data_IF_333566335000
#
_entry.id   IF_333566335000
#
_cell.length_a   1.000
_cell.length_b   1.000
_cell.length_c   1.000
_cell.angle_alpha   90.00
_cell.angle_beta   90.00
_cell.angle_gamma   90.00
#
_symmetry.space_group_name_H-M   'P 1'
#
loop_
_entity.id
_entity.type
_entity.pdbx_description
1 polymer ?
#
# COMPACT_ATOMS: atom_id res chain seq x y z
N UNK A 1 -32.11 55.58 -11.97
CA UNK A 1 -32.68 54.25 -12.77
C UNK A 1 -32.56 53.39 -11.85
N UNK A 2 -32.84 51.97 -11.57
CA UNK A 2 -33.49 51.33 -10.46
C UNK A 2 -32.72 50.28 -11.42
N UNK A 3 -31.70 49.52 -11.18
CA UNK A 3 -31.42 48.03 -11.37
C UNK A 3 -32.46 46.55 -11.27
N UNK A 4 -32.71 46.40 -12.35
CA UNK A 4 -33.74 45.17 -12.05
C UNK A 4 -32.89 44.07 -11.29
N UNK A 5 -33.45 43.64 -10.66
CA UNK A 5 -32.71 42.36 -9.35
C UNK A 5 -32.14 40.92 -10.39
N UNK A 6 -32.75 40.86 -11.22
CA UNK A 6 -31.80 40.23 -12.40
C UNK A 6 -30.63 40.66 -12.69
N UNK A 7 -30.27 41.80 -12.70
CA UNK A 7 -29.05 42.18 -13.78
C UNK A 7 -28.22 42.71 -12.43
N UNK A 8 -28.87 42.86 -10.90
CA UNK A 8 -27.70 42.80 -9.74
C UNK A 8 -27.25 41.19 -9.70
N UNK A 9 -27.94 40.38 -10.02
CA UNK A 9 -27.32 39.04 -10.02
C UNK A 9 -26.40 38.61 -10.90
N UNK A 10 -26.75 39.10 -12.46
CA UNK A 10 -25.49 39.12 -13.28
C UNK A 10 -24.23 39.99 -12.80
N UNK A 11 -24.53 40.96 -12.60
CA UNK A 11 -23.40 42.29 -11.55
C UNK A 11 -22.31 41.11 -10.81
N UNK A 12 -23.12 40.71 -9.85
CA UNK A 12 -22.71 39.95 -8.43
C UNK A 12 -21.91 39.52 -9.17
N UNK A 13 -22.62 37.85 -10.05
CA UNK A 13 -21.46 36.85 -10.61
C UNK A 13 -20.35 37.36 -11.43
N UNK A 14 -20.50 38.43 -12.30
CA UNK A 14 -19.61 38.66 -12.68
C UNK A 14 -18.17 39.89 -11.77
N UNK A 15 -18.70 40.07 -11.15
CA UNK A 15 -17.51 40.71 -9.76
C UNK A 15 -17.14 39.53 -9.36
N UNK A 16 -17.75 38.59 -9.04
CA UNK A 16 -17.16 37.15 -8.37
C UNK A 16 -16.16 36.75 -9.37
N UNK A 17 -16.30 36.54 -10.28
CA UNK A 17 -15.86 35.65 -11.94
C UNK A 17 -14.97 36.99 -11.78
N UNK A 18 -14.61 38.00 -11.97
CA UNK A 18 -13.26 39.02 -12.09
C UNK A 18 -12.31 38.95 -10.81
N UNK A 19 -12.99 39.18 -9.59
CA UNK A 19 -11.89 38.71 -8.25
C UNK A 19 -10.84 37.69 -8.46
N UNK A 20 -10.40 38.02 -9.28
CA UNK A 20 -9.13 36.67 -9.32
C UNK A 20 -7.90 37.34 -8.72
N UNK A 21 -7.62 36.71 -7.39
CA UNK A 21 -6.32 37.00 -6.47
C UNK A 21 -5.40 36.88 -7.05
N UNK A 22 -4.26 37.40 -7.36
CA UNK A 22 -3.18 37.52 -7.78
C UNK A 22 -2.45 36.16 -7.14
N UNK A 23 -2.43 35.48 -8.00
CA UNK A 23 -1.49 33.76 -7.37
C UNK A 23 -0.14 34.05 -7.86
N UNK A 24 1.02 34.77 -7.11
CA UNK A 24 2.42 34.54 -7.15
C UNK A 24 2.58 33.06 -7.23
N UNK A 25 3.65 32.44 -8.43
CA UNK A 25 3.89 30.75 -8.27
C UNK A 25 5.12 31.18 -7.57
N UNK A 26 5.15 30.70 -6.62
CA UNK A 26 6.40 30.36 -5.76
C UNK A 26 6.87 28.92 -5.56
N UNK A 27 7.59 28.61 -4.89
CA UNK A 27 7.77 27.42 -4.47
C UNK A 27 6.66 26.56 -3.81
N UNK A 28 6.51 25.03 -3.85
CA UNK A 28 5.19 24.31 -3.82
C UNK A 28 4.47 24.61 -2.91
N UNK A 29 5.17 25.50 -1.68
CA UNK A 29 3.63 25.42 0.02
C UNK A 29 3.13 26.85 -0.96
N UNK A 30 3.27 27.68 -1.98
CA UNK A 30 2.58 28.97 -2.43
C UNK A 30 1.32 28.15 -2.78
N UNK A 31 1.66 27.26 -3.74
CA UNK A 31 0.46 27.03 -4.36
C UNK A 31 -0.53 26.07 -3.60
N UNK A 32 0.03 25.54 -2.88
CA UNK A 32 -0.95 25.35 -1.20
C UNK A 32 -1.90 25.98 -0.54
N UNK A 33 -0.91 26.95 -0.26
CA UNK A 33 -0.88 28.38 0.42
C UNK A 33 -2.29 28.90 -0.43
N UNK A 34 -2.54 28.97 -1.51
CA UNK A 34 -3.27 29.65 -2.31
C UNK A 34 -4.36 29.02 -2.49
N UNK A 35 -4.52 27.47 -2.69
CA UNK A 35 -5.32 26.77 -2.88
C UNK A 35 -6.56 26.61 -1.51
N UNK A 36 -5.63 26.72 -0.45
CA UNK A 36 -6.79 26.53 1.09
C UNK A 36 -6.98 27.81 1.23
N UNK A 37 -6.38 28.95 1.00
CA UNK A 37 -6.66 30.42 1.49
C UNK A 37 -7.60 30.83 0.67
N UNK A 38 -7.89 31.08 -0.33
CA UNK A 38 -8.11 31.38 -1.52
C UNK A 38 -9.85 31.06 -1.73
N UNK A 39 -11.00 32.19 -2.30
CA UNK A 39 -12.29 31.45 -1.73
C UNK A 39 -12.09 30.65 -3.26
N UNK A 40 -11.62 31.03 -4.35
CA UNK A 40 -11.68 30.06 -5.63
C UNK A 40 -10.77 28.97 -5.36
N UNK A 41 -9.96 28.74 -4.50
CA UNK A 41 -9.36 27.29 -4.51
C UNK A 41 -10.39 26.58 -3.32
N UNK A 42 -10.70 27.26 -2.36
CA UNK A 42 -12.09 26.63 -1.47
C UNK A 42 -12.83 25.88 -2.56
N UNK A 43 -13.18 26.86 -3.49
CA UNK A 43 -14.61 26.05 -4.31
C UNK A 43 -14.11 25.02 -5.22
N UNK A 44 -12.66 25.00 -5.48
CA UNK A 44 -12.39 23.82 -6.33
C UNK A 44 -11.81 22.66 -5.54
N UNK A 45 -11.15 22.88 -4.71
CA UNK A 45 -11.54 21.56 -3.63
C UNK A 45 -12.78 21.00 -2.82
N UNK A 46 -13.45 21.67 -2.85
CA UNK A 46 -14.85 21.36 -2.61
C UNK A 46 -15.53 20.39 -3.87
N UNK A 47 -15.44 21.05 -4.71
CA UNK A 47 -15.75 20.37 -6.13
C UNK A 47 -14.75 18.72 -6.19
N UNK A 48 -13.45 19.08 -6.04
CA UNK A 48 -12.84 17.72 -5.93
C UNK A 48 -12.73 16.27 -4.61
N UNK A 49 -13.15 17.34 -3.89
CA UNK A 49 -13.56 16.40 -2.29
C UNK A 49 -15.09 15.77 -3.00
N UNK A 50 -16.13 16.32 -3.79
CA UNK A 50 -17.28 15.96 -3.89
C UNK A 50 -17.22 15.06 -4.42
N UNK A 51 -16.12 15.30 -6.07
CA UNK A 51 -16.20 14.14 -6.73
C UNK A 51 -14.92 12.80 -6.49
N UNK A 52 -13.93 13.30 -5.76
CA UNK A 52 -13.11 11.99 -5.39
C UNK A 52 -13.42 11.55 -3.62
N UNK A 53 -14.04 12.13 -2.74
CA UNK A 53 -14.26 11.64 -1.71
C UNK A 53 -15.53 10.67 -2.22
N UNK A 54 -16.38 9.97 -2.56
CA UNK A 54 -17.21 8.52 -3.15
C UNK A 54 -15.73 7.86 -3.64
N UNK A 55 -15.06 8.09 -4.25
CA UNK A 55 -13.87 6.67 -5.10
C UNK A 55 -13.19 6.76 -3.62
N UNK A 56 -12.54 7.68 -2.78
CA UNK A 56 -11.77 7.41 -2.09
C UNK A 56 -12.65 6.31 -0.54
N UNK A 57 -14.19 6.74 -0.18
CA UNK A 57 -14.88 5.73 0.80
C UNK A 57 -14.93 4.39 -0.22
N UNK A 58 -15.26 4.36 -1.42
CA UNK A 58 -15.74 3.31 -2.28
C UNK A 58 -14.57 2.18 -1.76
N UNK A 59 -13.47 2.56 -2.18
CA UNK A 59 -11.62 1.85 -1.80
C UNK A 59 -11.85 1.31 -0.68
N UNK A 60 -12.13 2.13 0.79
CA UNK A 60 -11.97 2.05 1.76
C UNK A 60 -13.06 0.50 2.45
N UNK A 61 -14.34 0.91 1.81
CA UNK A 61 -15.05 0.51 2.19
C UNK A 61 -15.23 -1.32 1.71
N UNK A 62 -14.41 -1.46 0.55
CA UNK A 62 -14.29 -2.73 -0.40
C UNK A 62 -13.09 -3.13 0.51
N UNK A 63 -12.15 -2.93 0.68
CA UNK A 63 -11.18 -3.58 1.30
C UNK A 63 -11.51 -3.65 2.30
N UNK A 64 -12.26 -2.69 3.51
CA UNK A 64 -12.75 -3.30 4.77
C UNK A 64 -13.63 -4.19 5.03
N UNK A 65 -14.34 -4.41 4.10
CA UNK A 65 -15.45 -5.90 3.96
C UNK A 65 -14.71 -6.92 3.99
N UNK A 66 -13.50 -6.94 2.83
CA UNK A 66 -12.70 -8.32 1.90
C UNK A 66 -12.01 -8.34 3.27
N UNK A 67 -11.35 -7.61 3.91
CA UNK A 67 -10.49 -7.93 5.24
C UNK A 67 -11.06 -8.91 6.52
N UNK A 68 -12.54 -8.33 6.41
CA UNK A 68 -13.10 -9.13 7.28
C UNK A 68 -13.78 -10.37 7.02
N UNK A 69 -13.86 -10.63 5.89
CA UNK A 69 -14.61 -11.67 5.35
C UNK A 69 -13.22 -13.06 4.98
N UNK A 70 -12.34 -12.48 4.78
CA UNK A 70 -10.93 -13.21 4.56
C UNK A 70 -10.45 -13.69 6.35
N UNK A 71 -10.36 -12.69 7.03
CA UNK A 71 -10.48 -13.28 8.39
C UNK A 71 -11.52 -13.95 9.01
N UNK A 72 -12.88 -14.02 8.27
CA UNK A 72 -13.52 -14.99 8.77
C UNK A 72 -13.19 -16.52 8.60
N UNK A 73 -12.90 -16.28 7.09
CA UNK A 73 -12.21 -17.52 6.73
C UNK A 73 -11.03 -18.40 6.93
N UNK A 74 -9.90 -16.90 7.51
CA UNK A 74 -9.07 -17.89 7.97
C UNK A 74 -9.11 -18.57 9.35
N UNK A 75 -10.38 -18.05 10.07
CA UNK A 75 -10.70 -18.27 11.78
C UNK A 75 -11.45 -19.93 11.50
N UNK A 76 -11.80 -19.99 10.99
CA UNK A 76 -12.33 -21.38 10.06
C UNK A 76 -11.38 -22.67 9.84
N UNK A 77 -10.23 -22.29 9.08
CA UNK A 77 -9.30 -22.53 8.71
C UNK A 77 -8.56 -23.20 9.68
N UNK A 78 -8.42 -22.51 10.61
CA UNK A 78 -7.27 -22.25 11.86
C UNK A 78 -7.78 -23.40 12.85
N UNK A 79 -9.22 -23.92 12.62
CA UNK A 79 -9.66 -25.16 13.37
C UNK A 79 -8.92 -26.53 12.44
N UNK A 80 -8.08 -26.59 11.55
CA UNK A 80 -7.61 -27.49 11.32
C UNK A 80 -6.25 -27.50 10.81
N UNK A 81 -5.70 -26.07 11.20
CA UNK A 81 -4.26 -25.96 10.82
C UNK A 81 -3.75 -24.80 11.55
N UNK A 82 -3.78 -24.27 12.62
CA UNK A 82 -3.21 -23.16 13.79
C UNK A 82 -2.37 -22.51 12.87
N UNK A 83 -1.58 -22.80 11.50
CA UNK A 83 -0.32 -21.61 10.96
C UNK A 83 -1.59 -20.87 10.44
N UNK A 84 -2.69 -21.10 10.37
CA UNK A 84 -3.92 -20.04 9.66
C UNK A 84 -4.52 -19.14 10.84
N UNK A 85 -4.11 -19.27 11.68
CA UNK A 85 -4.87 -18.16 12.59
C UNK A 85 -4.08 -16.49 12.61
N UNK A 86 -5.24 -15.33 12.34
CA UNK A 86 -4.65 -14.45 11.85
C UNK A 86 -3.60 -13.91 12.75
N UNK A 87 -4.22 -13.86 14.39
CA UNK A 87 -2.84 -13.12 15.23
C UNK A 87 -1.89 -13.88 15.38
N UNK A 88 -1.99 -15.22 14.96
CA UNK A 88 -0.20 -16.14 14.75
C UNK A 88 0.32 -15.10 13.24
N UNK A 89 -0.29 -15.33 12.14
CA UNK A 89 0.00 -14.80 11.16
C UNK A 89 0.57 -12.95 11.05
N UNK A 90 -0.28 -11.95 11.73
CA UNK A 90 0.00 -11.00 11.75
C UNK A 90 1.29 -10.77 12.52
N UNK A 91 1.76 -11.92 13.44
CA UNK A 91 2.82 -11.69 14.27
C UNK A 91 3.99 -12.14 13.41
N UNK A 92 3.74 -13.36 12.55
CA UNK A 92 4.38 -13.60 11.15
C UNK A 92 5.02 -12.86 10.36
N UNK A 93 4.21 -12.19 9.45
CA UNK A 93 4.08 -11.44 8.62
C UNK A 93 4.87 -9.98 9.14
N UNK A 94 4.46 -9.26 10.20
CA UNK A 94 5.10 -8.38 10.81
C UNK A 94 6.52 -8.41 11.05
N UNK A 95 7.06 -9.67 11.67
CA UNK A 95 8.41 -10.05 11.75
C UNK A 95 9.38 -10.08 10.35
N UNK A 96 8.76 -11.14 9.22
CA UNK A 96 9.47 -10.95 8.39
C UNK A 96 9.67 -10.04 7.42
N UNK A 97 8.13 -9.05 7.60
CA UNK A 97 8.67 -7.61 7.06
C UNK A 97 9.67 -6.99 7.59
N UNK A 98 10.08 -7.17 9.40
CA UNK A 98 10.71 -5.64 9.70
C UNK A 98 12.05 -6.80 9.22
N UNK A 99 12.11 -8.10 9.49
CA UNK A 99 13.41 -8.18 8.84
C UNK A 99 14.07 -8.35 7.46
N UNK A 100 12.81 -8.75 6.00
CA UNK A 100 13.07 -7.63 5.08
C UNK A 100 13.80 -6.47 5.03
N UNK A 101 13.21 -5.15 5.85
CA UNK A 101 13.49 -4.33 5.62
C UNK A 101 15.37 -4.01 6.13
N UNK A 102 15.09 -5.02 7.18
CA UNK A 102 16.55 -5.08 8.09
C UNK A 102 18.19 -5.22 6.71
N UNK A 103 17.31 -6.71 6.15
CA UNK A 103 18.36 -6.70 4.93
C UNK A 103 18.62 -6.33 4.23
N UNK A 104 17.72 -5.40 3.59
CA UNK A 104 17.77 -4.22 2.72
C UNK A 104 18.66 -3.39 2.96
N UNK A 105 17.99 -2.65 4.04
CA UNK A 105 19.68 -1.86 4.39
C UNK A 105 20.80 -2.47 5.06
N UNK A 106 21.17 -3.02 5.34
CA UNK A 106 22.65 -3.76 5.04
C UNK A 106 23.11 -4.69 3.80
N UNK A 107 22.30 -4.35 3.04
CA UNK A 107 22.49 -5.09 1.79
C UNK A 107 23.04 -6.35 1.47
N UNK A 108 22.20 -7.34 2.17
CA UNK A 108 22.17 -8.79 2.73
C UNK A 108 21.41 -9.44 3.07
N UNK A 109 20.56 -10.22 1.88
CA UNK A 109 19.56 -11.06 1.72
C UNK A 109 19.81 -12.29 2.82
N UNK A 110 20.69 -12.83 2.99
CA UNK A 110 21.17 -13.97 3.55
C UNK A 110 20.82 -13.94 4.90
N UNK A 111 20.19 -13.11 5.34
CA UNK A 111 19.89 -12.78 7.16
C UNK A 111 18.35 -13.18 7.07
N UNK A 112 17.81 -13.16 5.77
CA UNK A 112 16.31 -13.34 5.89
C UNK A 112 15.69 -14.84 4.79
N UNK A 113 17.05 -15.33 4.40
CA UNK A 113 16.18 -16.71 3.92
C UNK A 113 15.47 -17.57 4.27
N UNK A 114 15.37 -17.84 5.85
CA UNK A 114 14.12 -18.52 6.54
C UNK A 114 12.91 -17.94 6.77
N UNK A 115 12.59 -16.42 5.84
CA UNK A 115 11.79 -15.78 5.84
C UNK A 115 11.26 -15.33 4.27
N UNK A 116 11.66 -15.69 3.63
CA UNK A 116 11.32 -15.47 2.06
C UNK A 116 11.69 -16.89 1.38
N UNK A 117 10.87 -16.95 0.19
CA UNK A 117 11.16 -17.93 -0.50
C UNK A 117 12.60 -18.32 -1.18
N UNK A 118 12.63 -19.37 -1.72
CA UNK A 118 14.06 -19.83 -2.55
C UNK A 118 13.58 -18.79 -3.86
N UNK A 119 12.79 -18.72 -4.37
CA UNK A 119 12.89 -17.91 -5.82
C UNK A 119 12.80 -16.13 -5.55
N UNK A 120 12.23 -15.56 -4.50
CA UNK A 120 12.31 -14.72 -4.22
C UNK A 120 13.61 -13.92 -3.77
N UNK A 121 14.35 -14.74 -3.04
CA UNK A 121 15.78 -14.38 -2.32
C UNK A 121 16.29 -14.63 -3.84
N UNK A 122 16.85 -15.12 -4.25
CA UNK A 122 17.18 -15.52 -5.82
C UNK A 122 17.46 -14.08 -6.60
N UNK A 123 15.80 -13.59 -7.15
CA UNK A 123 15.81 -12.48 -7.82
C UNK A 123 16.16 -11.30 -6.76
N UNK A 124 15.70 -11.09 -6.10
CA UNK A 124 15.84 -9.87 -4.99
C UNK A 124 17.81 -10.15 -4.84
N UNK A 125 18.09 -10.42 -4.77
CA UNK A 125 19.72 -10.85 -4.83
C UNK A 125 20.76 -10.23 -6.22
N UNK A 126 20.15 -11.09 -7.31
CA UNK A 126 20.72 -11.25 -8.25
C UNK A 126 20.24 -10.23 -9.05
N UNK A 127 18.98 -9.33 -9.15
CA UNK A 127 18.53 -8.32 -10.16
C UNK A 127 18.55 -6.81 -9.19
N UNK A 128 18.63 -7.06 -8.13
CA UNK A 128 18.42 -5.78 -7.09
C UNK A 128 19.69 -5.34 -6.69
N UNK A 129 19.78 -5.76 -5.56
CA UNK A 129 21.09 -5.87 -5.06
C UNK A 129 22.54 -5.82 -5.47
N UNK A 130 22.84 -6.98 -6.32
CA UNK A 130 24.12 -6.87 -7.34
C UNK A 130 24.14 -5.83 -8.40
N UNK A 131 22.72 -5.50 -8.76
CA UNK A 131 23.24 -4.35 -9.66
C UNK A 131 23.33 -3.15 -9.34
N UNK A 132 22.62 -3.06 -8.13
CA UNK A 132 23.26 -1.48 -7.77
C UNK A 132 24.39 -1.77 -6.74
N UNK A 133 24.93 -2.59 -6.58
CA UNK A 133 26.31 -2.84 -6.37
C UNK A 133 27.23 -2.46 -7.04
N UNK A 134 26.75 -3.13 -8.51
CA UNK A 134 27.58 -3.08 -9.84
C UNK A 134 27.59 -1.01 -10.11
N UNK A 135 26.41 -1.02 -10.32
CA UNK A 135 26.12 0.86 -10.62
C UNK A 135 26.54 1.78 -9.76
N UNK A 136 27.48 0.99 -8.50
CA UNK A 136 27.65 2.21 -7.57
C UNK A 136 26.76 2.76 -6.66
N UNK A 137 25.74 2.43 -6.72
CA UNK A 137 24.56 2.29 -6.07
C UNK A 137 24.29 1.80 -4.41
N UNK A 138 23.48 2.72 -3.97
CA UNK A 138 23.13 2.37 -2.04
C UNK A 138 22.18 2.22 -2.16
N UNK A 139 21.30 1.06 -1.64
CA UNK A 139 20.06 0.95 -0.82
C UNK A 139 19.96 1.75 0.25
N UNK A 140 18.84 2.65 1.01
CA UNK A 140 18.56 3.14 1.76
C UNK A 140 16.90 2.60 2.16
N UNK A 141 16.93 1.46 3.05
CA UNK A 141 15.64 1.14 3.55
C UNK A 141 15.78 1.42 4.98
N UNK A 142 14.69 1.87 5.08
CA UNK A 142 14.48 2.12 7.10
C UNK A 142 13.25 2.07 7.22
N UNK A 143 12.06 1.00 7.74
CA UNK A 143 11.49 0.52 8.38
C UNK A 143 11.32 1.44 9.40
N UNK A 144 10.25 2.61 9.61
CA UNK A 144 10.43 3.59 11.32
C UNK A 144 9.05 2.73 11.95
N UNK A 145 7.99 2.53 11.00
CA UNK A 145 6.77 2.08 11.74
C UNK A 145 5.84 1.27 10.69
N UNK A 146 5.40 0.02 11.40
CA UNK A 146 4.60 -1.00 10.65
C UNK A 146 3.18 -0.73 11.04
N UNK A 147 2.37 0.15 10.02
CA UNK A 147 0.78 0.83 10.83
C UNK A 147 -0.26 -0.46 11.10
N UNK A 148 -0.09 -0.86 9.79
CA UNK A 148 -1.54 -1.98 9.36
C UNK A 148 -1.08 -3.20 8.90
N UNK A 149 -1.85 -4.26 8.80
CA UNK A 149 -1.25 -5.76 7.67
C UNK A 149 -3.03 -5.97 7.76
N UNK A 150 -3.44 -6.13 6.67
CA UNK A 150 -4.76 -6.48 6.25
C UNK A 150 -4.54 -7.74 4.94
N UNK A 151 -5.28 -8.63 5.44
CA UNK A 151 -5.46 -10.11 4.40
C UNK A 151 -6.32 -9.48 3.17
N UNK A 152 -6.20 -9.20 1.80
CA UNK A 152 -7.02 -8.81 0.87
C UNK A 152 -7.32 -9.81 0.25
N UNK A 153 -6.32 -11.20 -0.36
CA UNK A 153 -6.87 -12.00 -0.65
C UNK A 153 -6.05 -13.86 -0.34
N UNK A 154 -6.82 -14.65 -1.04
CA UNK A 154 -6.52 -15.53 -0.29
C UNK A 154 -6.63 -16.74 -1.28
N UNK A 155 -5.51 -17.23 -1.61
CA UNK A 155 -5.54 -18.74 -2.56
C UNK A 155 -5.23 -19.77 -1.67
N UNK A 156 -6.39 -21.13 -1.41
CA UNK A 156 -5.84 -22.09 -0.39
C UNK A 156 -6.14 -23.11 -1.18
N UNK A 157 -5.06 -24.27 -1.10
CA UNK A 157 -5.07 -25.57 -1.40
C UNK A 157 -5.62 -26.34 -0.52
N UNK A 158 -5.96 -27.67 -0.97
CA UNK A 158 -6.27 -28.87 -0.41
C UNK A 158 -5.85 -29.99 -0.29
N UNK A 159 -4.08 -29.56 -0.17
CA UNK A 159 -3.16 -30.82 -0.22
C UNK A 159 -2.91 -30.32 1.32
N UNK A 160 -2.29 -32.13 1.97
CA UNK A 160 -2.11 -32.28 3.45
C UNK A 160 -1.20 -30.74 3.71
N UNK A 161 -2.16 -30.33 5.13
CA UNK A 161 -1.91 -29.01 5.75
C UNK A 161 -1.97 -27.98 5.34
N UNK A 162 -2.59 -27.93 3.83
CA UNK A 162 -3.01 -26.64 3.30
C UNK A 162 -1.39 -26.08 2.88
N UNK A 163 0.21 -26.95 2.62
CA UNK A 163 0.81 -26.60 1.44
C UNK A 163 0.98 -26.14 -0.09
N UNK A 164 1.22 -25.08 -0.27
CA UNK A 164 1.13 -23.92 -1.15
C UNK A 164 0.18 -23.23 -1.04
N UNK A 165 -0.39 -22.92 -0.09
CA UNK A 165 -1.48 -21.91 -0.02
C UNK A 165 -1.20 -20.35 -0.03
N UNK A 166 -1.34 -19.48 -0.39
CA UNK A 166 -0.87 -18.02 -1.00
C UNK A 166 -2.00 -17.35 -0.21
N UNK A 167 -1.55 -15.92 0.73
CA UNK A 167 -1.86 -15.03 1.00
C UNK A 167 -1.65 -13.37 1.08
N UNK A 168 -2.57 -13.08 0.27
CA UNK A 168 -1.94 -11.48 -0.31
C UNK A 168 -2.62 -10.52 1.07
N UNK A 169 -1.73 -9.57 1.79
CA UNK A 169 -1.70 -9.00 2.71
C UNK A 169 -1.38 -7.05 2.03
N UNK A 170 -2.08 -6.28 2.45
CA UNK A 170 -1.86 -4.88 2.47
C UNK A 170 -1.49 -4.78 3.37
N UNK A 171 -0.27 -3.49 3.33
CA UNK A 171 0.17 -3.22 4.21
C UNK A 171 0.49 -1.55 4.46
N UNK A 172 0.42 -1.12 5.55
CA UNK A 172 0.56 0.63 5.24
C UNK A 172 2.17 0.27 6.33
N UNK A 173 2.97 1.43 6.20
CA UNK A 173 4.46 1.00 6.75
C UNK A 173 4.64 2.80 6.54
N UNK A 174 5.36 3.18 7.35
CA UNK A 174 6.22 4.41 7.88
C UNK A 174 7.93 4.10 7.33
N UNK A 175 8.58 4.31 6.51
CA UNK A 175 9.95 4.25 5.88
C UNK A 175 10.41 5.08 4.90
N UNK A 176 11.98 5.00 5.01
CA UNK A 176 12.83 5.60 3.89
C UNK A 176 12.75 4.23 2.96
N UNK A 177 12.63 4.85 1.90
CA UNK A 177 13.08 3.84 0.64
C UNK A 177 13.68 4.74 -0.98
N UNK A 178 14.78 5.06 -0.58
CA UNK A 178 15.36 5.77 -2.13
C UNK A 178 16.51 5.12 -2.37
N UNK A 179 17.17 4.90 -3.57
CA UNK A 179 18.42 4.62 -3.80
C UNK A 179 19.36 6.21 -4.19
N UNK A 180 20.63 6.21 -3.33
CA UNK A 180 21.85 7.51 -3.94
C UNK A 180 22.95 6.50 -4.62
N UNK A 181 23.31 7.26 -5.20
CA UNK A 181 24.88 7.02 -5.65
C UNK A 181 26.18 6.94 -4.55
N UNK A 182 26.84 6.18 -4.24
CA UNK A 182 27.85 6.36 -2.89
C UNK A 182 28.73 6.92 -2.95
N UNK A 183 28.87 7.52 -3.98
CA UNK A 183 30.84 8.22 -3.74
C UNK A 183 29.46 9.80 -3.66
N UNK A 184 29.05 10.47 -4.30
CA UNK A 184 28.53 11.84 -4.50
C UNK A 184 27.05 11.82 -3.40
N UNK A 185 26.80 10.54 -3.44
CA UNK A 185 25.62 11.09 -1.90
C UNK A 185 24.45 11.24 -2.50
N UNK A 186 23.98 11.38 -4.17
CA UNK A 186 23.15 12.02 -5.00
C UNK A 186 21.82 10.70 -5.11
N UNK A 187 20.85 11.57 -4.82
CA UNK A 187 18.95 10.77 -4.92
C UNK A 187 19.00 10.33 -6.50
N UNK A 188 18.97 8.88 -6.64
CA UNK A 188 18.57 8.65 -7.88
C UNK A 188 17.57 8.14 -8.34
N UNK A 189 16.74 7.51 -7.34
CA UNK A 189 15.12 7.05 -7.18
C UNK A 189 14.64 7.22 -5.82
N UNK A 190 13.75 7.39 -5.54
CA UNK A 190 12.61 7.89 -4.41
C UNK A 190 12.77 8.85 -4.10
N UNK A 191 12.67 9.32 -3.07
CA UNK A 191 12.62 10.62 -1.84
C UNK A 191 13.34 10.22 -1.19
N UNK A 192 14.39 10.75 -0.44
CA UNK A 192 14.73 11.22 1.17
C UNK A 192 14.02 11.21 2.19
N UNK A 193 13.81 10.74 3.35
CA UNK A 193 13.11 11.10 4.74
C UNK A 193 12.19 10.33 4.58
N UNK A 194 11.12 10.20 5.66
CA UNK A 194 10.49 9.25 6.01
C UNK A 194 9.01 9.37 5.20
N UNK A 195 8.71 8.54 4.68
CA UNK A 195 7.28 8.40 3.77
C UNK A 195 6.51 7.62 4.46
N UNK A 196 5.08 7.27 3.93
CA UNK A 196 4.06 6.53 4.61
C UNK A 196 4.02 5.73 2.76
N UNK A 197 4.26 4.19 2.80
CA UNK A 197 4.09 3.80 1.80
C UNK A 197 3.22 2.55 1.82
N UNK A 198 2.69 2.49 1.23
CA UNK A 198 1.72 0.99 0.78
C UNK A 198 2.10 -0.05 -0.19
N UNK A 199 1.93 -1.21 0.46
CA UNK A 199 2.62 -2.26 -0.48
C UNK A 199 1.62 -3.49 -0.48
N UNK A 200 1.43 -4.42 -1.21
CA UNK A 200 1.16 -5.74 -1.01
C UNK A 200 2.34 -7.00 -1.17
N UNK A 201 2.13 -7.28 -0.22
CA UNK A 201 2.85 -8.49 -0.17
C UNK A 201 2.22 -10.03 -0.22
N UNK A 202 3.10 -10.60 -0.70
CA UNK A 202 2.30 -12.35 -0.67
C UNK A 202 3.51 -12.80 -0.24
N UNK A 203 2.69 -13.87 0.97
CA UNK A 203 3.16 -14.71 1.32
C UNK A 203 2.43 -16.34 0.95
N UNK A 204 3.27 -17.37 0.75
CA UNK A 204 3.22 -18.33 0.60
C UNK A 204 3.46 -19.63 1.69
N UNK A 205 2.68 -20.35 2.12
CA UNK A 205 2.63 -21.82 2.78
C UNK A 205 3.43 -22.84 2.01
N UNK A 206 4.86 -22.74 2.69
CA UNK A 206 5.23 -24.07 2.36
C UNK A 206 6.03 -24.64 3.47
N UNK A 207 6.62 -25.93 3.42
CA UNK A 207 7.40 -26.74 4.30
C UNK A 207 6.84 -26.06 6.09
N UNK A 208 5.37 -25.97 6.27
CA UNK A 208 4.71 -25.52 7.62
C UNK A 208 5.16 -24.05 7.81
N UNK A 209 5.82 -23.00 7.09
CA UNK A 209 5.95 -21.87 7.38
C UNK A 209 5.56 -20.93 6.37
N UNK A 210 5.11 -19.64 6.75
CA UNK A 210 5.26 -18.60 5.99
C UNK A 210 6.14 -17.33 5.12
N UNK A 211 6.09 -17.83 4.19
CA UNK A 211 7.59 -17.31 3.53
C UNK A 211 6.50 -16.28 2.88
N UNK A 212 7.57 -15.09 2.73
CA UNK A 212 7.58 -14.18 1.77
C UNK A 212 7.75 -14.31 -0.07
N UNK A 213 6.56 -14.46 -0.98
CA UNK A 213 6.54 -14.86 -2.44
C UNK A 213 6.85 -13.48 -3.50
N UNK A 214 6.35 -12.70 -2.91
CA UNK A 214 6.30 -11.49 -3.71
C UNK A 214 5.68 -10.36 -3.07
N UNK A 215 6.58 -9.05 -4.10
CA UNK A 215 5.98 -7.75 -3.51
C UNK A 215 5.58 -6.70 -4.75
N UNK A 216 4.67 -6.26 -4.50
CA UNK A 216 3.75 -5.22 -5.35
C UNK A 216 3.23 -4.03 -4.67
N UNK A 217 2.98 -3.09 -5.22
CA UNK A 217 2.48 -1.55 -5.17
C UNK A 217 1.21 -1.89 -4.84
N UNK A 218 1.38 -0.52 -3.80
CA UNK A 218 -0.26 -0.53 -3.01
C UNK A 218 -1.39 -0.02 -3.49
N UNK A 219 -1.21 0.80 -4.57
CA UNK A 219 -2.21 0.73 -6.08
C UNK A 219 -3.06 -0.02 -6.30
N UNK A 220 -2.29 -1.28 -6.67
CA UNK A 220 -3.27 -2.47 -6.92
C UNK A 220 -4.47 -3.05 -5.48
N UNK A 221 -4.25 -2.47 -4.83
CA UNK A 221 -5.23 -3.07 -3.03
C UNK A 221 -6.42 -3.45 -3.94
N UNK A 222 -7.42 -2.49 -4.47
CA UNK A 222 -8.43 -2.82 -4.68
C UNK A 222 -8.57 -3.47 -5.87
N UNK A 223 -7.79 -3.76 -6.62
CA UNK A 223 -7.86 -4.97 -7.62
C UNK A 223 -7.80 -6.48 -6.95
N UNK A 224 -6.96 -6.37 -5.88
CA UNK A 224 -7.11 -7.56 -4.59
C UNK A 224 -7.82 -8.01 -4.51
N UNK A 225 -8.78 -6.76 -3.94
CA UNK A 225 -9.43 -6.97 -2.51
C UNK A 225 -10.96 -7.29 -3.57
N UNK A 226 -11.31 -7.18 -5.17
CA UNK A 226 -12.57 -6.85 -6.28
C UNK A 226 -11.97 -8.40 -6.12
N UNK A 227 -10.82 -9.20 -6.44
CA UNK A 227 -11.06 -10.56 -6.75
C UNK A 227 -11.59 -11.55 -5.76
N UNK A 228 -12.31 -12.78 -6.40
CA UNK A 228 -12.99 -13.81 -5.15
C UNK A 228 -11.65 -14.95 -4.88
N UNK A 229 -11.22 -15.14 -4.14
CA UNK A 229 -10.71 -15.87 -2.89
C UNK A 229 -10.50 -17.52 -3.72
N UNK A 230 -9.16 -17.70 -4.22
CA UNK A 230 -9.24 -19.22 -4.95
C UNK A 230 -9.84 -20.19 -3.43
N UNK A 231 -10.95 -20.84 -3.32
CA UNK A 231 -10.93 -21.58 -2.43
C UNK A 231 -11.86 -23.25 -3.14
N UNK A 232 -10.50 -24.43 -2.85
CA UNK A 232 -11.52 -25.46 -3.38
C UNK A 232 -12.30 -25.94 -2.70
N UNK A 233 -13.44 -26.55 -3.67
CA UNK A 233 -14.83 -26.81 -3.34
C UNK A 233 -14.74 -28.04 -1.53
N UNK A 234 -13.92 -29.11 -1.90
CA UNK A 234 -13.74 -29.31 -0.69
C UNK A 234 -13.67 -28.86 0.87
N UNK A 235 -13.31 -27.24 1.15
CA UNK A 235 -13.45 -26.50 1.77
C UNK A 235 -14.34 -25.74 1.76
N UNK A 236 -15.36 -25.26 0.83
CA UNK A 236 -15.97 -24.41 0.46
C UNK A 236 -17.38 -24.69 1.60
N UNK A 237 -17.77 -25.76 1.59
CA UNK A 237 -19.08 -26.37 2.02
C UNK A 237 -18.87 -26.39 4.03
N UNK A 238 -17.70 -26.30 4.53
CA UNK A 238 -17.38 -26.29 5.90
C UNK A 238 -16.77 -24.83 6.26
N UNK A 239 -16.64 -24.15 5.09
CA UNK A 239 -16.36 -22.41 5.50
C UNK A 239 -17.19 -21.18 4.97
N UNK A 240 -18.16 -21.89 4.04
CA UNK A 240 -19.30 -21.00 3.40
C UNK A 240 -20.53 -21.07 4.24
N UNK A 241 -20.70 -22.12 5.03
CA UNK A 241 -21.46 -22.52 5.94
C UNK A 241 -21.74 -21.99 7.04
#
# INVERSE_FOLDING_TARGET
MKLDKKKWIWLVVLMALFYIDPIYAGPGGFIAKGLFKSFWGKILLALLFVVLFPLILYVKIVESIKERKNKKILQKISIKNKAFNWLQLEKEFSNSIRRVYNAWSNEDMGEVREYVNHWYWQNQQAVFIEQWKRDNLKNVSRLEKLEKIRPLYLELTDSPDFEGSRIAVAIDVEAEDYLKERDSGKIVQGKSGLQSLDYIWFFEYTEGKWLLDEIREGSLSLQFAKLENSIPDSLKAGILA
#
